data_IF_541227109074
#
_entry.id   IF_541227109074
#
_cell.length_a   1.000
_cell.length_b   1.000
_cell.length_c   1.000
_cell.angle_alpha   90.00
_cell.angle_beta   90.00
_cell.angle_gamma   90.00
#
_symmetry.space_group_name_H-M   'P 1'
#
loop_
_entity.id
_entity.type
_entity.pdbx_description
1 polymer ?
#
# COMPACT_ATOMS: atom_id res chain seq x y z
N UNK A 1 7.42 -18.02 7.55
CA UNK A 1 7.52 -19.05 6.52
C UNK A 1 8.93 -18.52 5.43
N UNK A 2 9.57 -19.59 5.47
CA UNK A 2 11.17 -19.36 4.94
C UNK A 2 11.06 -18.20 3.32
N UNK A 3 11.73 -17.52 2.92
CA UNK A 3 11.48 -17.16 1.78
C UNK A 3 12.08 -17.82 0.82
N UNK A 4 11.08 -18.22 -0.95
CA UNK A 4 11.95 -18.48 -1.91
C UNK A 4 13.64 -18.64 -1.57
N UNK A 5 14.09 -20.18 -2.23
CA UNK A 5 15.66 -20.05 -2.62
C UNK A 5 15.87 -18.73 -3.55
N UNK A 6 16.92 -17.93 -3.45
CA UNK A 6 17.51 -17.14 -4.32
C UNK A 6 17.26 -17.78 -5.58
N UNK A 7 16.99 -17.26 -6.37
CA UNK A 7 16.75 -17.19 -8.20
C UNK A 7 18.83 -17.45 -8.47
N UNK A 8 19.16 -18.35 -8.69
CA UNK A 8 20.96 -18.56 -9.29
C UNK A 8 21.07 -17.88 -10.34
N UNK A 9 22.03 -17.18 -10.52
CA UNK A 9 22.57 -16.31 -11.39
C UNK A 9 22.07 -15.17 -11.84
N UNK A 10 22.08 -14.29 -11.00
CA UNK A 10 21.66 -12.62 -11.42
C UNK A 10 23.15 -12.32 -11.61
N UNK A 11 23.39 -12.07 -12.95
CA UNK A 11 24.35 -10.78 -13.58
C UNK A 11 24.38 -9.66 -12.68
N UNK A 12 25.01 -8.77 -13.05
CA UNK A 12 25.17 -7.35 -12.44
C UNK A 12 23.86 -6.58 -13.52
N UNK A 13 22.75 -6.39 -12.06
CA UNK A 13 21.60 -5.41 -12.69
C UNK A 13 22.13 -4.43 -11.82
N UNK A 14 21.69 -3.68 -13.01
CA UNK A 14 22.35 -2.04 -13.33
C UNK A 14 20.36 -1.55 -13.32
N UNK A 15 19.66 -1.33 -13.87
CA UNK A 15 18.71 -1.09 -14.35
C UNK A 15 17.28 -1.93 -13.44
N UNK A 16 16.91 -1.23 -12.49
CA UNK A 16 15.96 -2.29 -11.48
C UNK A 16 14.22 -1.27 -12.55
N UNK A 17 13.15 -2.13 -12.56
CA UNK A 17 11.95 -1.37 -12.49
C UNK A 17 11.23 -2.43 -11.70
N UNK A 18 10.33 -1.97 -10.58
CA UNK A 18 9.15 -2.13 -9.65
C UNK A 18 8.18 -2.07 -10.29
N UNK A 19 7.31 -2.70 -10.61
CA UNK A 19 5.80 -2.42 -10.85
C UNK A 19 4.85 -2.41 -9.51
N UNK A 20 4.90 -0.91 -9.29
CA UNK A 20 4.18 -0.89 -8.12
C UNK A 20 2.45 -1.32 -8.10
N UNK A 21 1.96 -1.02 -7.24
CA UNK A 21 0.51 -1.92 -6.19
C UNK A 21 -0.40 -0.59 -6.82
N UNK A 22 -1.94 -0.70 -7.06
CA UNK A 22 -2.69 0.22 -7.38
C UNK A 22 -3.82 1.01 -6.81
N UNK A 23 -3.41 0.35 -4.78
CA UNK A 23 -4.03 1.03 -3.80
C UNK A 23 -3.06 1.59 -2.22
N UNK A 24 -3.24 3.01 -2.34
CA UNK A 24 -2.13 3.49 -1.11
C UNK A 24 -2.07 2.61 -0.07
N UNK A 25 -3.03 1.63 0.97
CA UNK A 25 -2.31 0.86 1.80
C UNK A 25 -1.97 0.35 1.51
N UNK A 26 -1.99 -0.94 0.01
CA UNK A 26 -1.08 -1.74 -0.37
C UNK A 26 0.65 -1.37 -1.23
N UNK A 27 0.12 -0.06 -1.45
CA UNK A 27 1.94 0.89 -1.67
C UNK A 27 2.43 0.70 -0.48
N UNK A 28 2.08 1.49 0.56
CA UNK A 28 3.04 1.57 1.93
C UNK A 28 3.01 0.53 2.33
N UNK A 29 2.24 -0.38 2.02
CA UNK A 29 2.91 -1.72 3.09
C UNK A 29 3.73 -2.79 1.85
N UNK A 30 4.04 -1.93 0.46
CA UNK A 30 5.35 -2.50 -0.41
C UNK A 30 7.33 -1.70 -0.19
N UNK A 31 7.02 -0.75 0.86
CA UNK A 31 8.21 -0.17 1.44
C UNK A 31 9.03 -0.60 2.15
N UNK A 32 8.76 -1.28 2.90
CA UNK A 32 9.65 -2.87 3.86
C UNK A 32 10.13 -3.14 2.45
N UNK A 33 9.79 -3.78 1.38
CA UNK A 33 10.22 -4.65 0.40
C UNK A 33 11.57 -3.75 -0.71
N UNK A 34 10.68 -2.38 -0.30
CA UNK A 34 11.60 -1.85 -1.61
C UNK A 34 12.94 -1.02 -0.89
N UNK A 35 12.96 -1.01 0.65
CA UNK A 35 14.38 -0.90 1.08
C UNK A 35 15.19 -2.07 1.32
N UNK A 36 15.02 -2.85 1.59
CA UNK A 36 15.14 -4.74 1.28
C UNK A 36 15.82 -4.38 0.41
N UNK A 37 15.18 -4.47 -1.09
CA UNK A 37 15.52 -4.42 -2.37
C UNK A 37 17.08 -3.44 -2.62
N UNK A 38 16.43 -2.31 -2.10
CA UNK A 38 17.92 -1.00 -1.73
C UNK A 38 19.01 -1.95 -1.09
N UNK A 39 19.06 -2.07 -0.03
CA UNK A 39 19.87 -2.93 0.89
C UNK A 39 20.87 -3.54 -0.06
N UNK A 40 20.18 -4.82 -0.75
CA UNK A 40 20.25 -5.66 -1.87
C UNK A 40 21.43 -4.77 -3.13
N UNK A 41 20.90 -4.15 -3.49
CA UNK A 41 21.47 -3.29 -4.36
C UNK A 41 21.75 -1.52 -4.23
N UNK A 42 22.53 -1.23 -3.72
CA UNK A 42 22.82 -0.22 -3.49
C UNK A 42 23.07 1.08 -4.52
N UNK A 43 24.04 0.48 -5.39
CA UNK A 43 24.21 1.45 -6.70
C UNK A 43 23.07 1.34 -7.80
N UNK A 44 22.30 0.35 -7.49
CA UNK A 44 21.11 0.20 -8.88
C UNK A 44 20.44 1.15 -9.16
N UNK A 45 20.15 1.55 -10.13
CA UNK A 45 18.91 2.19 -10.09
C UNK A 45 17.69 1.57 -9.98
N UNK A 46 17.08 1.78 -9.61
CA UNK A 46 15.29 1.11 -9.12
C UNK A 46 14.54 2.45 -9.07
N UNK A 47 14.12 2.11 -10.34
CA UNK A 47 12.98 2.89 -10.65
C UNK A 47 11.10 2.36 -9.95
N UNK A 48 9.79 2.91 -10.01
CA UNK A 48 9.12 2.51 -10.02
C UNK A 48 7.66 3.22 -10.53
N UNK A 49 6.61 1.57 -11.38
CA UNK A 49 5.87 2.06 -11.67
C UNK A 49 4.65 2.18 -11.43
N UNK A 50 4.38 3.10 -11.15
CA UNK A 50 3.52 3.38 -10.40
C UNK A 50 1.74 4.08 -10.86
N UNK A 51 0.28 4.24 -10.07
CA UNK A 51 -0.36 5.27 -11.08
C UNK A 51 0.01 6.56 -10.56
N UNK A 52 -0.47 7.51 -11.43
CA UNK A 52 -0.05 8.88 -11.59
C UNK A 52 -0.69 9.30 -10.00
N UNK A 53 -2.16 8.98 -9.54
CA UNK A 53 -2.35 9.29 -8.44
C UNK A 53 -1.54 8.65 -6.69
N UNK A 54 -0.79 7.72 -7.33
CA UNK A 54 0.39 7.40 -6.16
C UNK A 54 1.49 8.09 -6.75
N UNK A 55 1.96 8.92 -7.45
CA UNK A 55 3.47 8.92 -7.58
C UNK A 55 4.26 9.61 -6.64
N UNK A 56 3.68 11.04 -6.10
CA UNK A 56 3.52 11.61 -5.10
C UNK A 56 4.26 11.20 -3.54
N UNK A 57 3.61 10.06 -3.39
CA UNK A 57 3.68 9.24 -2.35
C UNK A 57 5.20 8.56 -2.09
N UNK A 58 5.99 8.35 -3.16
CA UNK A 58 7.52 8.17 -3.61
C UNK A 58 8.28 9.10 -3.78
N UNK A 59 7.87 10.45 -3.17
CA UNK A 59 9.12 11.50 -3.63
C UNK A 59 10.07 11.32 -2.62
N UNK A 60 11.39 11.62 -2.49
CA UNK A 60 12.22 11.31 -2.07
C UNK A 60 12.52 10.18 -1.26
N UNK A 61 11.44 9.19 -1.71
CA UNK A 61 11.54 7.86 -0.79
C UNK A 61 13.15 7.13 -1.30
N UNK A 62 13.85 6.89 -0.36
CA UNK A 62 15.63 6.49 -0.18
C UNK A 62 15.25 5.15 -1.15
N UNK A 63 14.78 4.20 -1.43
CA UNK A 63 14.31 3.07 -1.82
C UNK A 63 14.68 3.59 -3.59
N UNK A 64 13.98 4.51 -3.78
CA UNK A 64 13.76 4.62 -5.25
C UNK A 64 14.44 5.98 -5.45
N UNK A 65 15.21 5.46 -7.40
CA UNK A 65 15.28 6.45 -7.89
C UNK A 65 14.97 7.53 -8.76
N UNK A 66 13.61 7.04 -9.23
CA UNK A 66 12.41 8.13 -10.03
C UNK A 66 11.15 6.69 -10.39
N UNK A 67 9.69 7.59 -10.19
CA UNK A 67 8.88 7.09 -10.46
C UNK A 67 8.44 7.30 -11.61
N UNK A 68 7.20 6.51 -12.43
CA UNK A 68 7.38 6.69 -13.54
C UNK A 68 5.28 6.77 -13.47
N UNK A 69 4.27 7.24 -13.78
CA UNK A 69 3.26 7.48 -13.68
C UNK A 69 2.64 6.52 -14.85
N UNK A 70 1.54 5.87 -14.56
CA UNK A 70 0.26 5.38 -15.26
C UNK A 70 -0.50 6.07 -15.47
N UNK A 71 -1.13 6.91 -16.64
CA UNK A 71 -2.25 7.59 -16.72
C UNK A 71 -3.22 6.69 -16.48
N UNK A 72 -4.67 7.18 -16.44
CA UNK A 72 -5.96 6.50 -16.12
C UNK A 72 -6.16 6.07 -18.08
N UNK A 73 -6.81 5.13 -17.82
CA UNK A 73 -6.82 4.94 -19.29
C UNK A 73 -5.34 4.47 -20.57
N UNK A 74 -4.39 4.75 -19.57
CA UNK A 74 -3.06 4.09 -20.53
C UNK A 74 -2.76 2.82 -20.94
N UNK A 75 -2.91 2.49 -22.48
CA UNK A 75 -2.74 0.98 -22.69
C UNK A 75 -1.63 -0.09 -22.34
N UNK A 76 -1.37 -1.14 -22.30
CA UNK A 76 -0.46 -1.64 -22.17
C UNK A 76 0.92 -1.30 -23.59
N UNK A 77 0.76 -1.06 -24.15
CA UNK A 77 1.61 -1.05 -24.77
C UNK A 77 2.07 0.52 -25.33
N UNK A 78 1.18 1.62 -24.39
CA UNK A 78 2.17 2.22 -24.19
C UNK A 78 2.79 2.73 -23.03
N UNK A 79 2.46 2.14 -22.00
CA UNK A 79 3.36 1.46 -20.66
C UNK A 79 4.46 0.85 -21.12
N UNK A 80 4.46 -0.13 -22.11
CA UNK A 80 5.20 -0.74 -22.24
C UNK A 80 6.63 -0.25 -23.06
N UNK A 81 6.24 0.93 -23.94
CA UNK A 81 7.18 1.72 -24.38
C UNK A 81 8.10 2.65 -23.58
N UNK A 82 6.92 3.14 -22.31
CA UNK A 82 7.67 4.04 -21.42
C UNK A 82 8.62 3.13 -20.74
N UNK A 83 8.57 1.85 -20.46
CA UNK A 83 9.31 0.42 -19.88
C UNK A 83 10.65 0.38 -20.44
N UNK A 84 10.44 0.28 -22.02
CA UNK A 84 11.53 0.09 -23.06
C UNK A 84 12.52 0.75 -23.02
N UNK A 85 12.30 2.18 -22.78
CA UNK A 85 12.95 3.44 -23.01
C UNK A 85 13.98 3.57 -22.07
N UNK A 86 13.44 3.09 -20.95
CA UNK A 86 14.28 3.24 -19.51
C UNK A 86 15.40 1.89 -19.64
N UNK A 87 15.98 1.06 -20.89
CA UNK A 87 16.62 -0.14 -20.55
C UNK A 87 16.81 -0.64 -19.17
N UNK A 88 15.93 -0.88 -18.89
CA UNK A 88 16.12 -2.27 -17.46
C UNK A 88 16.13 -3.30 -17.83
N UNK A 89 17.15 -3.92 -16.58
CA UNK A 89 17.36 -5.48 -16.83
C UNK A 89 16.75 -6.59 -15.69
N UNK A 90 16.00 -5.80 -15.08
CA UNK A 90 15.32 -6.92 -13.94
C UNK A 90 14.11 -6.16 -13.82
N UNK A 91 12.72 -6.64 -14.17
CA UNK A 91 11.18 -5.72 -14.15
C UNK A 91 10.77 -6.85 -12.40
N UNK A 92 10.55 -6.18 -11.69
CA UNK A 92 9.99 -7.01 -10.07
C UNK A 92 8.63 -6.34 -10.32
N UNK A 93 7.29 -7.42 -9.99
CA UNK A 93 6.23 -7.67 -10.93
C UNK A 93 5.46 -7.71 -9.51
N UNK A 94 4.68 -6.46 -8.67
CA UNK A 94 4.10 -7.07 -7.31
C UNK A 94 2.67 -7.12 -7.80
N UNK A 95 1.85 -6.42 -8.66
CA UNK A 95 0.65 -7.10 -8.92
C UNK A 95 0.46 -8.21 -9.16
N UNK A 96 -0.75 -9.15 -8.95
CA UNK A 96 -0.87 -10.44 -9.38
C UNK A 96 -1.44 -10.41 -10.85
N UNK A 97 -2.26 -9.17 -11.49
CA UNK A 97 -2.67 -9.23 -12.76
C UNK A 97 -1.80 -9.67 -13.63
N UNK A 98 -2.61 -10.42 -15.05
CA UNK A 98 -1.86 -10.63 -16.16
C UNK A 98 -1.36 -9.64 -16.58
N UNK A 99 -2.15 -8.22 -16.38
CA UNK A 99 -1.42 -6.72 -17.49
C UNK A 99 -0.15 -6.87 -16.87
N UNK A 100 -0.23 -6.77 -15.56
CA UNK A 100 1.10 -6.15 -15.11
C UNK A 100 2.40 -6.91 -15.55
N UNK A 101 2.49 -8.04 -16.19
CA UNK A 101 3.31 -8.81 -16.11
C UNK A 101 3.67 -8.32 -17.95
N UNK A 102 2.36 -8.75 -18.80
CA UNK A 102 2.43 -8.40 -20.05
C UNK A 102 2.93 -7.18 -19.88
N UNK A 103 2.93 -6.01 -19.77
CA UNK A 103 3.45 -4.64 -19.69
C UNK A 103 5.27 -4.62 -19.62
N UNK A 104 5.56 -5.06 -18.72
CA UNK A 104 7.07 -5.56 -18.60
C UNK A 104 7.86 -6.80 -20.13
N UNK A 105 6.85 -7.66 -20.39
CA UNK A 105 6.86 -8.39 -21.59
C UNK A 105 7.03 -7.57 -22.32
N UNK A 106 6.23 -7.23 -23.22
CA UNK A 106 5.95 -6.27 -24.34
C UNK A 106 7.33 -5.58 -24.16
N UNK A 107 7.55 -4.61 -23.09
CA UNK A 107 8.83 -3.96 -22.68
C UNK A 107 10.41 -4.92 -23.44
N UNK A 108 10.26 -6.09 -23.14
CA UNK A 108 12.04 -7.09 -23.63
C UNK A 108 12.22 -6.80 -22.41
N UNK A 109 11.95 -6.47 -21.06
CA UNK A 109 13.00 -6.76 -19.87
C UNK A 109 13.46 -8.10 -19.86
N UNK A 110 14.89 -8.51 -19.56
CA UNK A 110 15.34 -10.04 -20.22
C UNK A 110 15.00 -10.26 -18.57
N UNK A 111 14.97 -10.22 -17.40
CA UNK A 111 14.36 -10.95 -16.33
C UNK A 111 12.99 -10.11 -15.43
N UNK A 112 12.26 -10.93 -15.30
CA UNK A 112 10.70 -11.03 -14.76
C UNK A 112 10.36 -11.41 -13.91
N UNK A 113 10.45 -10.94 -12.72
CA UNK A 113 10.07 -11.63 -11.76
C UNK A 113 8.73 -11.45 -11.03
N UNK A 114 7.95 -12.51 -10.69
CA UNK A 114 6.55 -12.15 -9.84
C UNK A 114 6.41 -13.54 -9.48
N UNK A 115 4.83 -13.46 -8.45
CA UNK A 115 3.86 -14.35 -8.51
C UNK A 115 3.13 -15.34 -9.77
N UNK A 116 3.34 -16.56 -9.33
CA UNK A 116 3.03 -17.64 -10.06
C UNK A 116 1.42 -17.08 -10.14
N UNK A 117 0.45 -17.27 -11.25
CA UNK A 117 -0.60 -16.79 -10.84
C UNK A 117 -1.11 -17.64 -12.68
N UNK A 118 -2.17 -17.91 -13.14
CA UNK A 118 -2.78 -18.58 -14.33
C UNK A 118 -3.33 -17.37 -15.08
N UNK A 119 -2.55 -17.95 -16.50
CA UNK A 119 -2.06 -16.77 -17.50
C UNK A 119 -0.77 -16.10 -17.58
N UNK A 120 -0.43 -15.42 -16.51
CA UNK A 120 0.83 -14.08 -16.04
C UNK A 120 2.06 -14.98 -16.13
N UNK A 121 1.95 -16.61 -16.16
CA UNK A 121 3.36 -16.99 -15.97
C UNK A 121 4.14 -17.33 -17.03
N UNK A 122 3.66 -17.09 -18.31
CA UNK A 122 4.23 -17.10 -19.64
C UNK A 122 4.96 -15.68 -20.22
N UNK A 123 4.39 -14.73 -19.33
CA UNK A 123 4.72 -13.25 -19.00
C UNK A 123 6.27 -13.24 -18.16
N UNK A 124 6.33 -14.66 -17.30
CA UNK A 124 7.48 -14.18 -16.56
C UNK A 124 8.47 -14.89 -17.12
N UNK A 125 9.92 -14.68 -16.26
CA UNK A 125 10.85 -15.44 -16.51
C UNK A 125 11.15 -16.44 -15.10
N UNK A 126 10.73 -15.74 -13.99
CA UNK A 126 10.93 -16.42 -12.65
C UNK A 126 9.29 -16.42 -12.29
N UNK A 127 8.24 -17.20 -11.94
CA UNK A 127 7.71 -16.96 -11.64
C UNK A 127 7.32 -18.06 -10.17
N UNK A 128 7.17 -16.92 -8.43
CA UNK A 128 7.21 -17.63 -7.85
C UNK A 128 6.31 -18.45 -7.36
N UNK A 129 6.22 -19.65 -6.46
CA UNK A 129 4.76 -20.22 -6.07
C UNK A 129 4.18 -19.00 -5.41
N UNK A 130 3.24 -18.88 -5.11
CA UNK A 130 2.16 -18.47 -4.39
C UNK A 130 2.18 -18.59 -2.97
N UNK A 131 2.42 -17.33 -1.87
CA UNK A 131 2.36 -18.21 -0.54
C UNK A 131 1.48 -18.86 -0.21
N UNK A 132 1.21 -20.40 0.37
CA UNK A 132 0.18 -21.05 -0.06
C UNK A 132 -0.51 -20.63 1.79
N UNK A 133 -0.57 -19.94 1.98
CA UNK A 133 -1.10 -19.77 3.86
C UNK A 133 -2.01 -18.33 4.25
N UNK A 134 -2.15 -17.73 3.07
CA UNK A 134 -3.09 -16.40 3.25
C UNK A 134 -5.30 -17.18 3.12
N UNK A 135 -5.18 -17.81 4.34
CA UNK A 135 -6.47 -18.02 4.21
C UNK A 135 -7.98 -16.26 3.07
N UNK A 136 -7.49 -16.76 2.10
CA UNK A 136 -7.98 -15.42 1.20
C UNK A 136 -9.76 -15.31 2.21
N UNK A 137 -9.59 -14.08 2.88
CA UNK A 137 -10.83 -13.14 3.33
C UNK A 137 -12.23 -13.58 2.44
N UNK A 138 -13.07 -14.09 2.13
CA UNK A 138 -13.74 -14.82 1.58
C UNK A 138 -15.38 -13.57 1.86
N UNK A 139 -16.20 -13.41 0.93
CA UNK A 139 -17.01 -12.03 0.95
C UNK A 139 -18.41 -13.55 2.11
N UNK A 140 -18.83 -13.10 3.06
CA UNK A 140 -19.97 -14.22 3.59
C UNK A 140 -20.90 -13.41 2.86
N UNK A 141 -22.00 -14.29 2.49
CA UNK A 141 -23.14 -14.35 1.81
C UNK A 141 -24.10 -13.84 3.13
N UNK A 142 -25.20 -13.07 2.98
CA UNK A 142 -26.35 -12.27 3.77
C UNK A 142 -26.89 -13.42 4.90
N UNK A 143 -26.87 -14.85 3.77
CA UNK A 143 -27.80 -16.00 4.39
C UNK A 143 -26.52 -16.78 5.88
N UNK A 144 -24.97 -16.82 5.49
CA UNK A 144 -23.73 -16.89 6.07
C UNK A 144 -24.22 -16.21 7.45
N UNK A 145 -24.17 -14.88 7.00
CA UNK A 145 -24.24 -14.13 8.21
C UNK A 145 -25.02 -14.01 9.28
N UNK A 146 -26.72 -14.24 8.87
CA UNK A 146 -27.70 -14.46 9.59
C UNK A 146 -27.54 -16.15 10.25
N UNK A 147 -27.03 -17.05 9.92
CA UNK A 147 -26.76 -18.32 9.97
C UNK A 147 -25.46 -18.04 11.56
N UNK A 148 -24.73 -17.52 11.45
CA UNK A 148 -23.42 -16.91 12.05
C UNK A 148 -23.90 -16.18 13.20
N UNK A 149 -24.99 -15.33 13.08
CA UNK A 149 -25.97 -14.40 14.30
C UNK A 149 -26.59 -15.74 15.30
N UNK A 150 -27.09 -16.42 14.40
CA UNK A 150 -28.15 -17.31 15.05
C UNK A 150 -27.95 -18.24 16.00
N UNK A 151 -26.44 -18.90 15.34
CA UNK A 151 -25.83 -20.09 15.95
C UNK A 151 -24.95 -18.98 17.19
N UNK A 152 -24.99 -19.53 18.39
CA UNK A 152 -24.40 -19.06 19.76
C UNK A 152 -23.18 -18.77 19.75
N UNK A 153 -22.36 -17.60 19.77
CA UNK A 153 -21.07 -17.09 20.10
C UNK A 153 -20.04 -17.78 20.74
N UNK A 154 -20.56 -18.36 22.24
CA UNK A 154 -19.96 -19.56 22.80
C UNK A 154 -19.57 -21.11 22.54
N UNK A 155 -19.87 -21.45 21.10
CA UNK A 155 -18.98 -22.63 21.07
C UNK A 155 -17.54 -21.72 20.00
N UNK A 156 -17.12 -22.10 20.72
CA UNK A 156 -15.34 -21.93 20.04
C UNK A 156 -15.13 -23.69 19.26
N UNK A 157 -15.66 -23.16 17.88
CA UNK A 157 -15.78 -24.29 16.98
C UNK A 157 -14.75 -23.51 15.99
N UNK A 158 -13.43 -23.80 16.43
CA UNK A 158 -12.11 -23.59 15.65
C UNK A 158 -11.70 -22.80 14.92
N UNK A 159 -10.71 -22.27 16.16
CA UNK A 159 -9.56 -21.45 16.03
C UNK A 159 -8.29 -22.01 14.81
N UNK A 160 -8.92 -21.75 13.29
CA UNK A 160 -8.13 -22.50 12.62
C UNK A 160 -6.88 -21.59 12.60
N UNK A 161 -5.72 -22.53 13.44
CA UNK A 161 -4.30 -21.91 13.65
C UNK A 161 -3.86 -21.13 12.54
N UNK A 162 -3.19 -19.58 12.55
CA UNK A 162 -2.83 -19.21 11.49
C UNK A 162 -1.51 -19.39 11.40
N UNK A 163 -1.83 -20.30 10.05
CA UNK A 163 -0.38 -21.34 9.99
C UNK A 163 0.75 -20.24 9.02
N UNK A 164 1.14 -19.10 9.91
CA UNK A 164 2.25 -18.57 9.55
C UNK A 164 2.02 -17.21 8.89
N UNK A 165 3.14 -16.37 8.77
CA UNK A 165 2.69 -14.67 8.84
C UNK A 165 1.91 -14.23 7.82
N UNK A 166 0.64 -14.09 7.98
CA UNK A 166 -0.14 -13.33 7.18
C UNK A 166 -0.49 -12.24 6.63
N UNK A 167 0.31 -11.27 7.32
CA UNK A 167 0.29 -10.31 6.87
C UNK A 167 1.04 -9.42 5.05
N UNK A 168 0.35 -8.86 4.53
CA UNK A 168 0.72 -8.26 3.17
C UNK A 168 2.22 -8.49 2.78
N UNK A 169 2.80 -7.45 3.87
CA UNK A 169 4.19 -7.16 3.78
C UNK A 169 5.10 -8.22 3.20
N UNK A 170 4.90 -9.28 3.83
CA UNK A 170 5.87 -10.54 3.98
C UNK A 170 5.74 -10.64 2.62
N UNK A 171 4.84 -10.92 1.75
CA UNK A 171 4.25 -11.29 0.29
C UNK A 171 5.52 -10.54 -0.51
N UNK A 172 5.25 -8.69 -0.20
CA UNK A 172 6.43 -8.77 -0.74
C UNK A 172 8.20 -8.76 -0.28
N UNK A 173 7.60 -9.09 0.86
CA UNK A 173 9.50 -9.01 1.04
C UNK A 173 9.98 -10.65 0.71
N UNK A 174 9.54 -11.09 0.60
CA UNK A 174 9.41 -12.69 -0.13
C UNK A 174 9.49 -12.54 -1.74
N UNK A 175 9.12 -11.73 -2.05
CA UNK A 175 10.06 -11.36 -3.87
C UNK A 175 11.11 -11.25 -3.85
N UNK A 176 11.45 -9.94 -3.17
CA UNK A 176 12.64 -9.30 -3.10
C UNK A 176 13.26 -10.30 -2.56
N UNK A 177 13.16 -11.00 -1.10
CA UNK A 177 13.77 -12.40 -0.98
C UNK A 177 14.61 -13.21 -2.47
N UNK A 178 13.36 -13.34 -3.15
CA UNK A 178 14.21 -14.30 -4.08
C UNK A 178 15.39 -13.65 -5.21
N UNK A 179 15.02 -12.40 -4.79
CA UNK A 179 16.53 -11.86 -5.77
C UNK A 179 17.44 -11.57 -4.86
N UNK A 180 17.81 -12.58 -3.56
CA UNK A 180 18.79 -12.46 -2.34
C UNK A 180 18.69 -10.91 -1.78
N UNK A 181 17.70 -10.44 -1.34
CA UNK A 181 17.41 -9.51 -0.34
C UNK A 181 17.12 -9.95 1.20
N UNK A 182 17.44 -9.09 1.76
CA UNK A 182 17.06 -9.57 3.24
C UNK A 182 15.58 -10.05 3.52
N UNK A 183 15.19 -10.94 3.49
CA UNK A 183 13.45 -10.92 3.41
C UNK A 183 13.23 -10.55 5.31
N UNK A 184 13.64 -9.94 6.52
CA UNK A 184 13.30 -9.85 7.53
C UNK A 184 12.62 -8.10 7.90
N UNK A 185 11.12 -8.56 8.20
CA UNK A 185 10.02 -7.38 8.01
C UNK A 185 10.94 -6.27 8.49
N UNK A 186 10.41 -4.89 7.84
CA UNK A 186 10.66 -3.82 8.68
C UNK A 186 9.06 -2.78 8.43
N UNK A 187 9.37 -1.72 9.13
CA UNK A 187 8.68 -0.42 9.04
C UNK A 187 8.04 -0.54 8.15
N UNK A 188 6.68 -0.22 7.41
CA UNK A 188 6.79 0.64 6.77
C UNK A 188 7.51 2.43 6.86
N UNK A 189 8.23 2.72 5.58
CA UNK A 189 8.66 4.14 5.68
C UNK A 189 7.98 4.85 4.58
N UNK A 190 7.83 6.06 5.03
CA UNK A 190 7.83 7.07 4.15
C UNK A 190 8.46 8.76 4.44
N UNK A 191 9.27 9.16 3.41
CA UNK A 191 10.38 9.98 3.35
C UNK A 191 9.21 11.43 3.55
N UNK A 192 9.29 12.27 4.20
CA UNK A 192 8.72 13.69 4.16
C UNK A 192 9.66 14.36 4.75
N UNK A 193 10.08 15.43 3.71
CA UNK A 193 10.88 16.71 4.07
C UNK A 193 10.35 17.59 4.56
N UNK A 194 11.21 18.82 5.21
CA UNK A 194 10.76 19.90 5.93
C UNK A 194 9.91 20.60 5.28
N UNK A 195 10.52 21.16 4.15
CA UNK A 195 9.75 21.98 2.87
C UNK A 195 8.31 21.53 2.92
N UNK A 196 8.35 19.84 2.56
CA UNK A 196 6.64 19.18 2.52
C UNK A 196 5.86 19.47 3.66
N UNK A 197 6.53 19.54 5.21
CA UNK A 197 6.05 19.29 6.35
C UNK A 197 5.54 21.02 6.47
N UNK A 198 6.49 21.80 6.17
CA UNK A 198 5.98 23.50 6.30
C UNK A 198 4.89 23.91 5.67
N UNK A 199 5.42 23.23 4.22
CA UNK A 199 3.55 23.29 2.87
C UNK A 199 2.63 23.30 4.05
N UNK A 200 2.81 21.93 4.06
CA UNK A 200 1.52 21.31 4.63
C UNK A 200 1.19 22.22 6.00
N UNK A 201 1.93 22.67 7.07
CA UNK A 201 1.67 23.60 8.07
C UNK A 201 1.07 25.10 7.66
N UNK A 202 1.52 25.33 6.84
CA UNK A 202 0.76 26.62 5.91
C UNK A 202 -0.49 26.48 5.36
N UNK A 203 -0.39 25.55 4.33
CA UNK A 203 -1.74 25.16 3.62
C UNK A 203 -2.81 24.62 4.49
N UNK A 204 -2.79 24.36 5.82
CA UNK A 204 -3.76 23.94 7.16
C UNK A 204 -3.93 24.75 7.83
N UNK A 205 -2.99 26.16 8.42
CA UNK A 205 -3.24 26.74 8.89
C UNK A 205 -2.97 26.48 10.32
N UNK A 206 -1.96 25.62 10.37
CA UNK A 206 -1.27 25.46 11.57
C UNK A 206 -0.29 25.80 11.62
N UNK A 207 0.67 26.54 11.20
CA UNK A 207 1.77 26.91 11.37
C UNK A 207 2.41 27.83 12.84
N UNK A 208 0.66 28.34 13.46
CA UNK A 208 1.61 29.60 14.41
C UNK A 208 0.48 28.76 15.56
N UNK A 209 0.35 27.37 15.22
CA UNK A 209 -0.71 26.40 16.16
C UNK A 209 0.35 25.61 17.60
N UNK A 210 0.17 26.66 18.61
CA UNK A 210 0.73 25.70 20.08
C UNK A 210 0.21 25.01 20.57
N UNK A 211 -1.54 24.44 20.06
CA UNK A 211 -1.94 23.26 20.61
C UNK A 211 -1.49 22.13 19.78
N UNK A 212 -2.07 20.51 20.50
CA UNK A 212 -1.85 19.84 19.96
C UNK A 212 -2.80 19.46 18.60
N UNK A 213 -2.31 18.77 18.07
CA UNK A 213 -3.00 18.06 16.50
C UNK A 213 -3.35 16.97 16.22
N UNK A 214 -4.72 17.02 16.25
CA UNK A 214 -5.29 15.08 16.34
C UNK A 214 -5.64 15.42 14.87
N UNK A 215 -5.10 13.98 14.16
CA UNK A 215 -5.63 13.99 12.88
C UNK A 215 -6.84 12.92 12.62
N UNK A 216 -8.16 12.95 12.33
CA UNK A 216 -9.05 12.18 12.14
C UNK A 216 -9.31 11.65 10.51
N UNK A 217 -9.78 10.45 10.24
CA UNK A 217 -10.08 9.99 8.94
C UNK A 217 -11.10 9.10 9.09
N UNK A 218 -12.18 9.59 8.77
CA UNK A 218 -14.06 9.16 8.98
C UNK A 218 -14.15 8.12 7.81
N UNK A 219 -13.23 8.13 6.75
CA UNK A 219 -13.80 7.72 5.60
C UNK A 219 -13.27 6.38 5.31
N UNK A 220 -14.14 5.82 4.57
CA UNK A 220 -13.38 3.84 4.09
C UNK A 220 -13.37 3.67 2.45
N UNK A 221 -12.70 3.48 1.65
CA UNK A 221 -12.92 3.09 0.32
C UNK A 221 -13.74 1.80 -0.13
N UNK A 222 -13.24 1.02 0.66
CA UNK A 222 -14.41 -0.45 1.25
C UNK A 222 -16.16 0.07 0.92
N UNK A 223 -16.20 1.10 1.14
CA UNK A 223 -17.84 1.46 1.36
C UNK A 223 -18.00 1.19 2.81
N UNK A 224 -19.24 1.80 3.26
CA UNK A 224 -19.89 2.41 4.68
C UNK A 224 -19.69 1.19 5.60
N UNK A 225 -20.03 -0.06 5.04
CA UNK A 225 -19.65 -0.92 6.67
C UNK A 225 -18.14 -0.86 6.91
N UNK A 226 -17.19 -0.29 6.46
CA UNK A 226 -16.20 -0.06 7.21
C UNK A 226 -15.89 1.30 8.05
N UNK A 227 -16.89 2.08 7.90
CA UNK A 227 -16.64 3.36 8.69
C UNK A 227 -17.35 3.14 9.67
N UNK A 228 -16.84 4.11 11.14
CA UNK A 228 -17.75 3.91 12.10
C UNK A 228 -18.55 5.33 11.87
N UNK A 229 -19.53 4.96 12.74
CA UNK A 229 -20.89 6.19 12.36
C UNK A 229 -20.74 6.87 13.00
N UNK A 230 -20.75 8.83 12.44
CA UNK A 230 -19.87 9.76 12.31
C UNK A 230 -20.34 10.12 13.95
N UNK A 231 -21.53 9.84 14.53
CA UNK A 231 -22.05 10.45 15.54
C UNK A 231 -21.37 9.62 16.86
N UNK A 232 -20.28 8.77 16.61
CA UNK A 232 -19.08 7.96 17.32
C UNK A 232 -17.92 8.97 17.45
N UNK A 233 -17.69 8.87 16.22
CA UNK A 233 -16.78 9.78 15.86
C UNK A 233 -16.68 11.41 16.62
N UNK A 234 -18.15 11.91 16.60
CA UNK A 234 -18.41 13.08 17.08
C UNK A 234 -17.90 13.47 18.78
N UNK A 235 -18.19 12.02 19.14
CA UNK A 235 -18.46 11.77 20.76
C UNK A 235 -16.71 11.40 20.99
N UNK A 236 -16.56 10.75 20.36
CA UNK A 236 -14.53 10.39 20.72
C UNK A 236 -13.95 11.57 20.47
N UNK A 237 -14.48 12.45 19.57
CA UNK A 237 -13.29 14.08 19.28
C UNK A 237 -13.76 14.94 20.66
N UNK A 238 -15.03 14.84 20.73
CA UNK A 238 -15.24 15.99 21.89
C UNK A 238 -14.62 15.65 23.13
N UNK A 239 -14.59 13.86 23.65
CA UNK A 239 -14.22 13.58 25.10
C UNK A 239 -12.61 13.99 24.68
N UNK A 240 -11.94 13.86 23.55
CA UNK A 240 -10.65 14.42 23.64
C UNK A 240 -10.13 15.30 23.57
N UNK A 241 -11.37 16.74 23.10
CA UNK A 241 -11.20 17.91 23.40
C UNK A 241 -11.45 18.74 24.67
N UNK A 242 -12.04 17.92 25.30
CA UNK A 242 -12.28 18.29 26.92
C UNK A 242 -11.00 18.55 27.61
N UNK A 243 -9.76 17.68 27.47
CA UNK A 243 -8.82 16.68 27.88
C UNK A 243 -7.55 17.40 27.45
N UNK A 244 -7.47 17.99 26.48
CA UNK A 244 -6.12 18.72 25.85
C UNK A 244 -6.16 20.10 24.93
N UNK A 245 -7.53 20.13 24.86
CA UNK A 245 -7.90 21.33 24.08
C UNK A 245 -7.47 21.55 22.88
N UNK A 246 -7.68 20.39 22.03
CA UNK A 246 -6.78 20.01 20.69
C UNK A 246 -7.29 20.82 19.52
N UNK A 247 -6.13 20.79 18.14
CA UNK A 247 -6.86 21.19 16.77
C UNK A 247 -6.83 19.80 16.43
N UNK A 248 -8.45 19.51 15.48
CA UNK A 248 -8.73 18.82 14.81
C UNK A 248 -8.21 18.95 13.67
N UNK A 249 -7.58 17.91 12.81
CA UNK A 249 -7.41 17.68 11.30
C UNK A 249 -7.98 16.85 10.48
N UNK A 250 -9.11 17.05 10.29
CA UNK A 250 -10.13 16.03 9.51
C UNK A 250 -9.82 15.75 7.90
N UNK A 251 -9.12 14.64 8.02
CA UNK A 251 -8.91 13.81 6.46
C UNK A 251 -9.59 13.23 6.01
N UNK A 252 -9.65 12.96 4.08
CA UNK A 252 -10.72 12.46 3.46
C UNK A 252 -9.78 12.69 1.51
N UNK A 253 -11.14 11.81 1.72
CA UNK A 253 -11.12 11.37 -0.42
C UNK A 253 -11.88 12.40 -0.47
N UNK A 254 -12.99 12.90 -2.02
CA UNK A 254 -13.67 13.89 -2.36
C UNK A 254 -15.28 13.10 -2.05
N UNK A 255 -14.69 12.05 -2.09
CA UNK A 255 -16.03 11.05 -1.02
C UNK A 255 -16.51 11.19 0.15
N UNK A 256 -15.46 11.72 1.56
CA UNK A 256 -15.49 11.94 2.90
C UNK A 256 -16.03 13.47 2.75
N UNK A 257 -15.96 14.28 2.19
CA UNK A 257 -16.00 15.68 2.66
C UNK A 257 -17.49 16.02 2.86
N UNK A 258 -18.29 15.44 2.53
CA UNK A 258 -19.87 15.73 3.37
C UNK A 258 -20.03 14.86 4.95
N UNK A 259 -18.79 13.71 5.00
CA UNK A 259 -19.10 13.31 6.10
C UNK A 259 -18.12 14.08 7.16
N UNK A 260 -16.56 14.50 6.65
CA UNK A 260 -15.89 15.27 7.24
C UNK A 260 -16.26 16.67 7.99
N UNK A 261 -17.31 17.31 6.97
CA UNK A 261 -18.21 18.55 7.30
C UNK A 261 -19.10 18.21 8.39
N UNK A 262 -20.04 17.52 8.28
CA UNK A 262 -20.98 16.64 9.42
C UNK A 262 -20.12 16.52 10.89
N UNK A 263 -19.23 15.83 10.58
CA UNK A 263 -18.19 15.61 11.81
C UNK A 263 -17.48 16.98 12.29
N UNK A 264 -17.11 18.22 11.41
CA UNK A 264 -16.30 19.58 12.04
C UNK A 264 -17.03 20.48 12.35
N UNK A 265 -18.46 20.48 12.09
CA UNK A 265 -19.46 21.35 12.34
C UNK A 265 -19.95 20.58 13.45
N UNK A 266 -20.40 19.44 14.22
CA UNK A 266 -20.66 18.99 15.24
C UNK A 266 -19.78 19.00 16.20
N UNK A 267 -18.67 18.44 15.90
CA UNK A 267 -17.41 19.23 17.22
C UNK A 267 -17.24 21.20 17.45
N UNK A 268 -17.20 21.79 16.41
CA UNK A 268 -16.97 23.46 16.67
C UNK A 268 -18.26 23.55 17.43
N UNK A 269 -19.21 23.05 17.77
CA UNK A 269 -20.46 23.86 18.48
C UNK A 269 -20.49 23.69 20.10
N UNK A 270 -19.34 23.36 20.51
CA UNK A 270 -18.73 23.14 21.99
C UNK A 270 -18.24 24.77 22.36
N UNK A 271 -19.07 25.21 23.35
CA UNK A 271 -18.94 26.78 24.11
C UNK A 271 -18.04 26.81 23.96
N UNK A 272 -17.08 27.71 23.91
CA UNK A 272 -15.90 27.82 24.42
C UNK A 272 -15.59 27.93 25.58
N UNK A 273 -14.98 27.01 27.09
CA UNK A 273 -14.83 27.16 28.03
C UNK A 273 -14.13 28.74 28.50
#
# INVERSE_FOLDING_TARGET
MNPPAPIRDLPSVRRIIVRGVNWLGDAVMTTPALMRLRERFPETHIALLAPAKLKELWLNHPAVNETIGIEVGESVFQVAAKLRAGHYDLALVLPNSPRSAIESWLARIPRRVGYARPWRNFFLTSALPSPTAVNAMRKRSLAEIQTLIAENPESPTSSRAQTGPAHQTHDYLRLVGALGANAAPLAPHLAVTETELNDARVKFGIAQNSRPIFGLNPGAEYGPAKRWPASQFIAGARELQKKTDCVWLILGGKTDIALAEEIRLAISDLPAA
#
